data_IF_752091600861
#
_entry.id   IF_752091600861
#
_cell.length_a   1.000
_cell.length_b   1.000
_cell.length_c   1.000
_cell.angle_alpha   90.00
_cell.angle_beta   90.00
_cell.angle_gamma   90.00
#
_symmetry.space_group_name_H-M   'P 1'
#
loop_
_entity.id
_entity.type
_entity.pdbx_description
1 polymer ?
#
# COMPACT_ATOMS: atom_id res chain seq x y z
N UNK A 1 -14.17 -36.14 -26.24
CA UNK A 1 -13.49 -35.71 -26.03
C UNK A 1 -13.12 -34.81 -27.99
N UNK A 2 -12.60 -34.11 -27.74
CA UNK A 2 -12.31 -32.39 -27.32
C UNK A 2 -13.82 -32.30 -26.18
N UNK A 3 -13.47 -31.01 -25.53
CA UNK A 3 -14.66 -30.68 -24.76
C UNK A 3 -14.94 -29.81 -26.29
N UNK A 4 -16.43 -29.67 -25.45
CA UNK A 4 -17.37 -29.24 -26.72
C UNK A 4 -16.83 -27.36 -26.98
N UNK A 5 -17.10 -27.22 -28.13
CA UNK A 5 -16.88 -25.74 -28.80
C UNK A 5 -17.18 -24.77 -27.33
N UNK A 6 -16.69 -23.77 -27.17
CA UNK A 6 -16.85 -22.86 -26.62
C UNK A 6 -18.54 -21.81 -27.23
N UNK A 7 -19.46 -22.23 -26.74
CA UNK A 7 -20.08 -20.78 -27.24
C UNK A 7 -19.83 -19.17 -27.52
N UNK A 8 -19.80 -18.08 -28.47
CA UNK A 8 -19.40 -17.29 -28.26
C UNK A 8 -20.15 -16.44 -27.09
N UNK A 9 -20.97 -16.38 -26.51
CA UNK A 9 -21.15 -15.69 -25.54
C UNK A 9 -20.04 -16.11 -24.10
N UNK A 10 -20.06 -17.25 -24.04
CA UNK A 10 -19.11 -17.77 -23.31
C UNK A 10 -17.18 -16.89 -23.36
N UNK A 11 -17.51 -17.24 -24.47
CA UNK A 11 -15.61 -16.33 -25.23
C UNK A 11 -15.98 -14.93 -25.24
N UNK A 12 -17.01 -14.25 -24.98
CA UNK A 12 -16.95 -12.59 -24.96
C UNK A 12 -17.13 -12.49 -23.38
N UNK A 13 -17.62 -12.94 -22.43
CA UNK A 13 -17.63 -12.87 -21.20
C UNK A 13 -16.50 -13.22 -20.36
N UNK A 14 -15.33 -13.89 -21.08
CA UNK A 14 -14.16 -14.33 -20.36
C UNK A 14 -13.39 -13.40 -20.77
N UNK A 15 -13.13 -12.83 -21.83
CA UNK A 15 -12.40 -12.43 -22.45
C UNK A 15 -13.29 -10.60 -21.91
N UNK A 16 -14.74 -10.24 -21.57
CA UNK A 16 -14.59 -8.90 -21.07
C UNK A 16 -14.17 -9.19 -19.39
N UNK A 17 -14.60 -10.22 -18.72
CA UNK A 17 -14.36 -10.36 -17.29
C UNK A 17 -12.58 -10.01 -17.10
N UNK A 18 -11.48 -10.97 -18.08
CA UNK A 18 -10.08 -10.84 -17.94
C UNK A 18 -9.99 -9.43 -17.96
N UNK A 19 -10.61 -8.37 -18.94
CA UNK A 19 -10.22 -6.78 -19.14
C UNK A 19 -10.52 -6.59 -18.38
N UNK A 20 -11.67 -6.34 -17.54
CA UNK A 20 -12.56 -5.57 -16.53
C UNK A 20 -11.74 -5.75 -15.12
N UNK A 21 -10.48 -7.44 -15.25
CA UNK A 21 -10.03 -7.37 -13.79
C UNK A 21 -8.58 -6.93 -14.20
N UNK A 22 -7.91 -7.31 -14.95
CA UNK A 22 -6.65 -6.21 -15.92
C UNK A 22 -7.39 -4.64 -16.02
N UNK A 23 -7.98 -4.16 -15.19
CA UNK A 23 -8.26 -2.61 -14.93
C UNK A 23 -7.07 -2.26 -13.45
N UNK A 24 -5.61 -1.43 -14.41
CA UNK A 24 -5.26 -0.70 -13.11
C UNK A 24 -5.97 -0.53 -11.99
N UNK A 25 -6.54 -0.28 -11.19
CA UNK A 25 -7.91 0.42 -10.41
C UNK A 25 -7.97 -0.86 -9.55
N UNK A 26 -7.99 -2.27 -10.33
CA UNK A 26 -8.10 -3.61 -9.47
C UNK A 26 -6.78 -4.38 -8.90
N UNK A 27 -6.00 -3.83 -9.46
CA UNK A 27 -4.70 -4.55 -9.26
C UNK A 27 -3.73 -3.77 -8.59
N UNK A 28 -3.34 -2.51 -9.36
CA UNK A 28 -2.07 -1.97 -8.61
C UNK A 28 -2.27 -1.39 -7.37
N UNK A 29 -1.17 -2.14 -6.51
CA UNK A 29 -1.01 -2.26 -5.12
C UNK A 29 0.22 -0.90 -5.01
N UNK A 30 -0.15 -0.26 -3.60
CA UNK A 30 0.56 0.57 -2.89
C UNK A 30 1.10 0.04 -1.31
N UNK A 31 2.10 1.00 -1.06
CA UNK A 31 2.20 0.39 0.27
C UNK A 31 1.75 1.47 1.33
N UNK A 32 1.13 0.72 2.61
CA UNK A 32 0.79 1.54 3.94
C UNK A 32 1.75 2.47 4.29
N UNK A 33 1.49 3.37 4.89
CA UNK A 33 2.92 4.27 5.84
C UNK A 33 3.23 3.72 7.13
N UNK A 34 2.13 2.50 7.62
CA UNK A 34 2.03 2.58 9.15
C UNK A 34 3.24 1.09 8.61
N UNK A 35 2.56 0.02 8.19
CA UNK A 35 3.38 -1.23 8.37
C UNK A 35 3.84 -1.45 6.74
N UNK A 36 3.97 -0.63 5.86
CA UNK A 36 4.57 -0.88 4.90
C UNK A 36 4.58 -2.08 3.93
N UNK A 37 3.19 -2.97 3.93
CA UNK A 37 2.89 -3.79 3.18
C UNK A 37 1.97 -3.26 1.95
N UNK A 38 2.75 -4.25 1.39
CA UNK A 38 1.62 -3.60 0.30
C UNK A 38 0.13 -4.05 -0.10
N UNK A 39 -0.52 -3.21 -0.56
CA UNK A 39 -2.05 -3.47 -0.72
C UNK A 39 -2.76 -2.88 -1.58
N UNK A 40 -3.73 -3.47 -2.17
CA UNK A 40 -4.30 -3.27 -3.44
C UNK A 40 -4.81 -1.53 -3.13
N UNK A 41 -4.31 -0.97 -3.69
CA UNK A 41 -4.69 1.06 -3.64
C UNK A 41 -5.90 0.94 -3.35
N UNK A 42 -7.41 0.06 -3.79
CA UNK A 42 -8.70 0.52 -3.64
C UNK A 42 -9.16 -0.28 -2.16
N UNK A 43 -7.91 -0.67 -1.19
CA UNK A 43 -8.27 -1.12 0.28
C UNK A 43 -7.04 -0.08 0.82
N UNK A 44 -6.47 0.81 0.28
CA UNK A 44 -6.05 2.33 1.00
C UNK A 44 -6.82 3.41 1.27
N UNK A 45 -6.09 4.23 2.43
CA UNK A 45 -7.13 5.46 2.33
C UNK A 45 -6.21 6.52 2.53
N UNK A 46 -6.24 8.10 2.15
CA UNK A 46 -5.18 8.39 2.14
C UNK A 46 -4.62 8.99 3.94
N UNK A 47 -3.12 8.94 4.12
CA UNK A 47 -3.27 9.47 5.47
C UNK A 47 -3.63 10.78 5.91
N UNK A 48 -3.34 11.88 4.68
CA UNK A 48 -3.76 13.16 5.52
C UNK A 48 -5.35 13.40 5.79
N UNK A 49 -5.96 12.51 5.33
CA UNK A 49 -7.39 12.18 5.62
C UNK A 49 -7.88 11.84 6.96
N UNK A 50 -6.65 10.88 7.67
CA UNK A 50 -6.74 9.66 9.07
C UNK A 50 -7.30 11.15 9.68
N UNK A 51 -8.51 10.57 10.72
CA UNK A 51 -8.50 11.05 11.84
C UNK A 51 -8.03 10.54 13.36
N UNK A 52 -7.32 9.39 13.03
CA UNK A 52 -6.79 8.80 14.29
C UNK A 52 -5.09 9.06 14.86
N UNK A 53 -4.89 8.35 15.87
CA UNK A 53 -3.95 8.98 16.45
C UNK A 53 -2.82 8.04 16.00
N UNK A 54 -1.79 8.57 15.92
CA UNK A 54 -0.35 7.98 15.59
C UNK A 54 1.01 8.21 16.48
N UNK A 55 0.13 8.18 17.62
CA UNK A 55 1.20 8.71 18.86
C UNK A 55 2.13 7.03 19.37
N UNK A 56 1.36 6.35 19.22
CA UNK A 56 1.93 5.11 19.13
C UNK A 56 3.03 4.56 18.59
N UNK A 57 3.05 4.82 16.97
CA UNK A 57 4.39 4.98 16.41
C UNK A 57 5.16 6.14 16.75
N UNK A 58 5.22 7.37 17.88
CA UNK A 58 6.00 8.24 18.54
C UNK A 58 6.84 7.67 19.49
N UNK A 59 8.55 6.97 19.10
CA UNK A 59 9.06 6.02 19.97
C UNK A 59 10.70 6.92 20.07
N UNK A 60 10.70 7.35 21.00
CA UNK A 60 12.02 8.11 21.39
C UNK A 60 12.88 6.91 21.65
N UNK A 61 14.33 6.78 21.03
CA UNK A 61 15.40 6.22 20.60
C UNK A 61 15.72 4.68 20.06
N UNK A 62 14.60 5.12 19.18
CA UNK A 62 14.23 4.09 18.08
C UNK A 62 14.38 4.13 16.67
N UNK A 63 14.48 5.70 16.19
CA UNK A 63 14.50 5.64 15.44
C UNK A 63 16.29 6.71 14.90
N UNK A 64 16.48 6.33 13.74
CA UNK A 64 17.79 7.41 13.12
C UNK A 64 18.45 7.62 12.15
N UNK A 65 17.85 9.07 12.01
CA UNK A 65 18.78 9.64 10.24
C UNK A 65 20.20 9.00 9.80
N UNK A 66 19.36 9.00 8.64
CA UNK A 66 20.50 8.54 7.58
C UNK A 66 21.91 9.15 8.13
N UNK A 67 22.94 9.04 7.85
CA UNK A 67 24.34 9.33 7.72
C UNK A 67 25.51 9.01 6.09
N UNK A 68 25.56 10.47 5.61
CA UNK A 68 25.95 10.16 4.75
C UNK A 68 28.08 10.15 4.79
N UNK A 69 28.42 10.46 5.69
CA UNK A 69 29.10 11.10 6.07
C UNK A 69 29.70 10.31 7.64
N UNK A 70 31.00 10.21 8.07
CA UNK A 70 31.70 9.57 9.09
C UNK A 70 31.14 10.78 10.17
N UNK A 71 31.12 12.58 9.70
CA UNK A 71 31.32 13.48 10.58
C UNK A 71 30.20 13.83 10.86
N UNK A 72 28.83 12.98 10.06
CA UNK A 72 27.11 13.42 10.71
C UNK A 72 26.87 13.18 12.27
N UNK A 73 26.45 13.89 12.67
CA UNK A 73 26.08 13.67 14.14
C UNK A 73 24.61 12.56 13.91
N UNK A 74 24.75 11.59 15.25
CA UNK A 74 23.76 10.97 15.62
C UNK A 74 22.63 11.17 15.84
N UNK A 75 21.36 11.30 15.14
CA UNK A 75 20.19 12.25 15.41
C UNK A 75 19.14 11.23 14.83
N UNK A 76 17.83 11.45 15.77
CA UNK A 76 16.58 10.46 15.46
C UNK A 76 15.65 11.13 14.60
N UNK A 77 14.83 10.23 13.95
CA UNK A 77 13.46 11.40 13.41
C UNK A 77 12.42 11.91 13.96
N UNK A 78 12.40 12.86 14.11
CA UNK A 78 10.68 13.67 14.85
C UNK A 78 9.80 13.14 14.28
N UNK A 79 8.70 13.23 15.13
CA UNK A 79 7.23 12.43 14.84
C UNK A 79 6.90 10.94 15.16
N UNK A 80 5.97 10.62 14.03
CA UNK A 80 5.65 9.51 14.21
C UNK A 80 6.50 8.05 13.34
N UNK A 81 7.42 7.37 13.33
CA UNK A 81 7.66 6.50 12.32
C UNK A 81 6.74 5.76 11.02
N UNK A 82 7.12 6.16 9.94
CA UNK A 82 5.91 6.63 9.22
C UNK A 82 7.27 5.46 7.44
N UNK A 83 7.02 4.80 7.19
CA UNK A 83 7.29 4.10 5.76
C UNK A 83 7.61 5.12 5.43
N UNK A 84 8.76 4.78 4.71
CA UNK A 84 9.23 7.03 3.54
C UNK A 84 8.62 6.24 2.15
N UNK A 85 7.87 7.32 1.58
CA UNK A 85 7.70 7.32 0.49
C UNK A 85 5.93 6.84 0.20
N UNK A 86 5.25 6.30 1.33
CA UNK A 86 3.91 5.84 1.44
C UNK A 86 3.36 6.77 1.92
N UNK A 87 2.03 7.01 1.16
CA UNK A 87 0.99 8.64 2.12
C UNK A 87 -0.09 8.06 1.77
N UNK A 88 -0.57 6.31 1.66
CA UNK A 88 -1.67 5.68 1.81
C UNK A 88 -1.56 4.72 3.94
N UNK A 89 -3.07 4.20 3.46
CA UNK A 89 -3.03 3.63 5.05
C UNK A 89 -3.82 2.46 4.57
N UNK A 90 -3.38 1.29 5.15
CA UNK A 90 -4.35 0.04 5.12
C UNK A 90 -5.34 0.20 5.98
N UNK A 91 -6.58 -0.51 5.59
CA UNK A 91 -7.62 -1.07 6.66
C UNK A 91 -7.21 -1.03 7.99
N UNK A 92 -6.70 -2.35 7.87
CA UNK A 92 -5.94 -3.05 9.23
C UNK A 92 -5.12 -1.65 10.31
N UNK A 93 -4.25 -0.70 9.96
CA UNK A 93 -3.79 0.09 10.20
C UNK A 93 -5.01 1.44 10.62
N UNK A 94 -5.55 1.62 9.96
CA UNK A 94 -6.98 2.72 9.87
C UNK A 94 -7.42 2.54 11.23
N UNK A 95 -7.69 0.88 11.45
CA UNK A 95 -8.79 0.86 12.55
C UNK A 95 -7.80 0.32 13.90
#
# INVERSE_FOLDING_TARGET
FPPALQKMEDVHRILTGSCNALLPERFVEDGCAVCGMLTPRAQLTVLDVFQGSLALLEADGVTRRERFSTGDPIEELDGPVLAHGCTQLCVTCET
#
